data_IF_602370034250
#
_entry.id   IF_602370034250
#
_cell.length_a   1.000
_cell.length_b   1.000
_cell.length_c   1.000
_cell.angle_alpha   90.00
_cell.angle_beta   90.00
_cell.angle_gamma   90.00
#
_symmetry.space_group_name_H-M   'P 1'
#
loop_
_entity.id
_entity.type
_entity.pdbx_description
1 polymer ?
#
# COMPACT_ATOMS: atom_id res chain seq x y z
N UNK A 1 13.19 24.90 9.34
CA UNK A 1 12.84 23.95 8.23
C UNK A 1 13.97 23.39 7.99
N UNK A 2 13.68 21.89 7.91
CA UNK A 2 14.34 20.59 7.16
C UNK A 2 13.42 19.64 6.83
N UNK A 3 13.49 19.94 5.46
CA UNK A 3 12.42 19.43 4.85
C UNK A 3 13.40 17.84 3.99
N UNK A 4 12.97 17.15 5.13
CA UNK A 4 13.70 15.56 4.41
C UNK A 4 13.27 15.78 3.17
N UNK A 5 14.39 15.58 2.09
CA UNK A 5 14.30 15.06 0.81
C UNK A 5 14.20 13.71 1.22
N UNK A 6 13.21 12.84 0.51
CA UNK A 6 13.32 11.70 0.54
C UNK A 6 13.36 11.35 -1.03
N UNK A 7 14.90 11.08 -1.61
CA UNK A 7 15.31 10.80 -3.30
C UNK A 7 14.37 9.49 -3.67
N UNK A 8 13.26 9.67 -3.81
CA UNK A 8 12.33 8.67 -5.09
C UNK A 8 12.30 9.27 -6.48
N UNK A 9 13.57 8.79 -7.27
CA UNK A 9 13.57 9.76 -8.40
C UNK A 9 12.22 9.25 -9.38
N UNK A 10 11.47 10.10 -9.54
CA UNK A 10 10.73 10.32 -10.61
C UNK A 10 11.50 10.38 -11.74
N UNK A 11 10.76 9.34 -12.83
CA UNK A 11 11.63 9.49 -14.06
C UNK A 11 12.13 8.03 -13.95
N UNK A 12 12.35 7.03 -14.19
CA UNK A 12 13.16 5.76 -14.92
C UNK A 12 12.20 6.55 -16.35
N UNK A 13 12.38 7.38 -16.75
CA UNK A 13 11.51 7.96 -18.46
C UNK A 13 12.30 7.22 -19.31
N UNK A 14 12.17 5.91 -19.41
CA UNK A 14 12.98 5.49 -20.56
C UNK A 14 12.08 4.65 -21.80
N UNK A 15 11.00 5.30 -21.65
CA UNK A 15 10.03 4.93 -22.53
C UNK A 15 9.27 3.63 -22.02
N UNK A 16 9.32 3.30 -21.01
CA UNK A 16 8.51 1.68 -20.70
C UNK A 16 7.77 1.47 -19.42
N UNK A 17 6.38 2.23 -19.37
CA UNK A 17 5.16 1.97 -18.62
C UNK A 17 5.94 3.15 -17.48
N UNK A 18 4.88 4.11 -17.29
CA UNK A 18 5.35 4.73 -15.88
C UNK A 18 4.58 4.46 -14.83
N UNK A 19 4.44 3.30 -14.34
CA UNK A 19 3.70 2.40 -13.27
C UNK A 19 3.27 3.48 -11.81
N UNK A 20 2.21 4.10 -11.99
CA UNK A 20 2.26 4.68 -10.87
C UNK A 20 2.36 3.79 -9.28
N UNK A 21 2.66 3.85 -8.06
CA UNK A 21 2.54 3.06 -7.19
C UNK A 21 1.11 3.15 -6.97
N UNK A 22 0.60 2.11 -6.67
CA UNK A 22 -0.79 1.60 -5.72
C UNK A 22 -1.17 1.55 -4.20
N UNK A 23 -1.41 2.67 -3.94
CA UNK A 23 -0.78 2.57 -1.93
C UNK A 23 -1.99 1.95 -1.44
N UNK A 24 -2.26 0.68 -0.58
CA UNK A 24 -2.65 -0.30 -0.49
C UNK A 24 -3.10 -1.37 -0.97
N UNK A 25 -2.13 -1.41 -2.17
CA UNK A 25 -2.51 -3.10 -2.84
C UNK A 25 -1.25 -3.79 -1.92
N UNK A 26 -1.69 -4.58 -1.64
CA UNK A 26 -0.93 -5.56 -0.77
C UNK A 26 -0.85 -6.83 -1.27
N UNK A 27 -1.93 -7.19 -2.29
CA UNK A 27 -1.62 -8.41 -3.27
C UNK A 27 -1.23 -8.40 -5.27
N UNK A 28 -0.72 -6.73 -4.90
CA UNK A 28 -0.01 -6.69 -6.14
C UNK A 28 -0.82 -7.23 -7.43
N UNK A 29 -2.42 -6.61 -7.09
CA UNK A 29 -3.65 -6.75 -8.42
C UNK A 29 -3.91 -5.51 -9.08
N UNK A 30 -3.11 -5.15 -8.67
CA UNK A 30 -3.44 -3.41 -9.41
C UNK A 30 -5.00 -2.93 -8.73
N UNK A 31 -5.24 -3.57 -7.38
CA UNK A 31 -6.36 -2.66 -6.63
C UNK A 31 -6.62 -3.34 -5.48
N UNK A 32 -7.37 -2.27 -4.61
CA UNK A 32 -7.44 -2.03 -3.35
C UNK A 32 -8.47 -2.54 -2.82
N UNK A 33 -8.85 -3.58 -2.17
CA UNK A 33 -10.02 -4.33 -1.82
C UNK A 33 -9.55 -4.71 -0.50
N UNK A 34 -10.48 -5.67 -0.34
CA UNK A 34 -10.75 -6.74 1.20
C UNK A 34 -9.59 -7.63 1.09
N UNK A 35 -9.41 -8.00 -0.16
CA UNK A 35 -8.44 -8.87 -0.13
C UNK A 35 -6.80 -8.76 0.16
N UNK A 36 -6.45 -6.97 -0.01
CA UNK A 36 -5.12 -6.28 0.78
C UNK A 36 -5.18 -6.30 2.32
N UNK A 37 -6.22 -5.64 2.62
CA UNK A 37 -6.56 -6.29 4.11
C UNK A 37 -6.41 -7.48 4.72
N UNK A 38 -6.64 -8.25 4.43
CA UNK A 38 -6.31 -9.73 4.34
C UNK A 38 -5.10 -10.46 4.17
N UNK A 39 -4.23 -9.88 3.33
CA UNK A 39 -3.03 -10.10 3.03
C UNK A 39 -2.06 -9.35 3.95
N UNK A 40 -2.40 -7.89 4.09
CA UNK A 40 -1.77 -7.70 5.34
C UNK A 40 -1.89 -7.95 7.13
N UNK A 41 -3.00 -9.25 6.83
CA UNK A 41 -3.27 -9.33 8.24
C UNK A 41 -2.49 -11.04 8.25
N UNK A 42 -1.99 -11.77 6.96
CA UNK A 42 -1.45 -12.61 7.14
C UNK A 42 -0.10 -12.37 7.18
N UNK A 43 0.58 -10.87 6.78
CA UNK A 43 2.17 -10.76 6.95
C UNK A 43 2.36 -10.69 8.69
N UNK A 44 1.25 -10.15 9.61
CA UNK A 44 1.37 -9.72 10.69
C UNK A 44 1.33 -10.52 11.10
N UNK A 45 0.66 -12.29 10.89
CA UNK A 45 0.43 -13.53 11.70
C UNK A 45 1.61 -14.15 11.40
N UNK A 46 2.75 -13.75 10.39
CA UNK A 46 3.92 -14.86 9.95
C UNK A 46 3.32 -15.74 9.06
N UNK A 47 2.25 -15.90 8.67
CA UNK A 47 1.86 -16.50 7.40
C UNK A 47 2.25 -16.11 6.42
N UNK A 48 2.46 -15.11 5.39
CA UNK A 48 2.97 -14.39 4.61
C UNK A 48 4.25 -13.71 4.72
N UNK A 49 4.92 -13.50 3.54
CA UNK A 49 6.36 -12.63 3.66
C UNK A 49 5.93 -11.61 2.70
N UNK A 50 6.30 -10.48 3.25
CA UNK A 50 6.18 -9.60 1.78
C UNK A 50 7.66 -9.37 1.62
N UNK A 51 8.12 -8.82 0.41
CA UNK A 51 9.10 -8.33 -0.25
C UNK A 51 8.97 -6.75 0.48
N UNK A 52 10.02 -5.95 -0.02
CA UNK A 52 10.46 -4.25 0.70
C UNK A 52 9.10 -3.19 -0.30
N UNK A 53 8.76 -3.66 -1.79
CA UNK A 53 8.36 -2.81 -2.63
C UNK A 53 6.83 -3.13 -1.82
N UNK A 54 6.11 -4.23 -1.83
CA UNK A 54 5.16 -4.51 -1.43
C UNK A 54 4.70 -4.10 0.18
N UNK A 55 5.55 -4.42 1.05
CA UNK A 55 5.77 -3.48 2.48
C UNK A 55 5.38 -1.53 2.14
N UNK A 56 5.73 -1.21 1.39
CA UNK A 56 5.79 0.40 1.24
C UNK A 56 4.53 0.69 0.35
N UNK A 57 3.92 -0.43 -0.25
CA UNK A 57 2.81 -0.50 -0.75
C UNK A 57 1.47 -0.69 0.19
N UNK A 58 1.66 -1.06 1.24
CA UNK A 58 0.94 -1.81 2.17
C UNK A 58 1.26 -0.72 3.60
N UNK A 59 1.72 -0.02 3.57
CA UNK A 59 1.91 0.96 4.73
C UNK A 59 0.93 2.00 4.00
N UNK A 60 -0.24 1.91 3.77
CA UNK A 60 -1.58 2.75 3.37
C UNK A 60 -1.23 3.92 4.03
N UNK A 61 -1.19 4.03 5.55
CA UNK A 61 -0.83 5.14 6.44
C UNK A 61 0.15 5.66 6.32
N UNK A 62 1.46 5.39 6.09
CA UNK A 62 3.13 6.23 5.77
C UNK A 62 3.12 6.29 7.49
N UNK A 63 3.04 5.65 7.93
CA UNK A 63 3.91 5.83 9.34
C UNK A 63 4.82 5.30 9.49
N UNK A 64 5.45 4.32 8.11
CA UNK A 64 6.61 3.72 8.41
C UNK A 64 6.82 2.03 8.69
N UNK A 65 5.44 1.63 9.33
CA UNK A 65 5.05 0.45 9.89
C UNK A 65 3.87 -0.29 9.26
N UNK A 66 4.48 -1.83 8.48
CA UNK A 66 2.91 -2.28 7.86
C UNK A 66 2.84 -3.46 8.75
N UNK A 67 1.30 -2.76 9.50
CA UNK A 67 0.77 -3.29 10.70
C UNK A 67 -0.65 -3.39 10.51
N UNK A 68 -1.39 -4.00 11.71
CA UNK A 68 -3.24 -3.49 11.19
C UNK A 68 -3.68 -2.41 11.38
N UNK A 69 -3.40 -1.56 11.67
CA UNK A 69 -3.41 0.10 11.00
C UNK A 69 -3.98 -0.08 9.58
N UNK A 70 -3.51 -0.59 8.95
CA UNK A 70 -2.95 -0.62 8.02
C UNK A 70 -4.45 -1.26 6.89
N UNK A 71 -4.32 -2.27 7.36
CA UNK A 71 -5.93 -2.97 7.06
C UNK A 71 -6.74 -2.87 7.46
N UNK A 72 -7.21 -1.96 8.59
CA UNK A 72 -8.33 -1.63 8.60
C UNK A 72 -8.38 -0.30 8.19
N UNK A 73 -7.17 0.69 7.34
CA UNK A 73 -7.32 1.78 6.58
C UNK A 73 -8.04 1.35 5.42
N UNK A 74 -7.31 0.33 4.74
CA UNK A 74 -8.12 0.03 3.73
C UNK A 74 -9.66 -0.55 4.11
N UNK A 75 -10.10 -1.27 4.73
CA UNK A 75 -11.67 -1.72 4.97
C UNK A 75 -12.19 -0.43 5.31
N UNK A 76 -11.48 0.93 5.87
CA UNK A 76 -12.69 2.00 5.89
C UNK A 76 -12.72 2.62 4.67
N UNK A 77 -11.25 2.83 3.55
CA UNK A 77 -12.12 2.94 2.82
C UNK A 77 -12.34 2.66 1.87
N UNK A 78 -13.00 1.27 1.77
CA UNK A 78 -14.03 0.62 1.16
C UNK A 78 -15.59 0.55 1.44
N UNK A 79 -15.46 0.69 3.01
CA UNK A 79 -16.85 1.09 3.73
C UNK A 79 -17.21 2.64 3.71
N UNK A 80 -16.46 3.63 3.02
CA UNK A 80 -16.68 4.88 2.92
C UNK A 80 -17.56 5.21 1.13
N UNK A 81 -16.60 4.23 0.28
CA UNK A 81 -16.93 3.86 -1.09
C UNK A 81 -18.62 3.80 -1.30
N UNK A 82 -18.72 2.38 -0.68
CA UNK A 82 -19.66 2.03 -0.10
C UNK A 82 -21.08 2.65 -0.16
N UNK A 83 -20.50 3.67 0.60
CA UNK A 83 -21.90 4.87 0.98
C UNK A 83 -21.80 5.76 0.09
N UNK A 84 -21.32 5.64 -0.88
CA UNK A 84 -21.29 6.98 -1.69
C UNK A 84 -22.00 7.04 -3.35
N UNK A 85 -22.65 5.93 -2.80
CA UNK A 85 -23.53 4.89 -3.98
C UNK A 85 -25.12 4.67 -3.47
#
# INVERSE_FOLDING_TARGET
DVAWIMPVSDTMSNGLYNVEPIWGDATNDDKVDLYDAIEIAKYIMDISDFDEDTKLLADINRDGVTDLYDAIEIARIIMEESKAE
#
